data_IF_866484773121
#
_entry.id   IF_866484773121
#
_cell.length_a   1.000
_cell.length_b   1.000
_cell.length_c   1.000
_cell.angle_alpha   90.00
_cell.angle_beta   90.00
_cell.angle_gamma   90.00
#
_symmetry.space_group_name_H-M   'P 1'
#
loop_
_entity.id
_entity.type
_entity.pdbx_description
1 polymer ?
#
# COMPACT_ATOMS: atom_id res chain seq x y z
N UNK A 1 -3.00 13.66 9.43
CA UNK A 1 -4.06 13.84 8.59
C UNK A 1 -3.87 12.84 7.89
N UNK A 2 -5.27 12.09 7.48
CA UNK A 2 -5.45 10.83 6.81
C UNK A 2 -5.07 10.90 5.52
N UNK A 3 -4.99 10.01 4.90
CA UNK A 3 -5.05 10.20 3.20
C UNK A 3 -6.05 8.80 2.69
N UNK A 4 -6.07 8.92 1.96
CA UNK A 4 -7.57 8.21 1.61
C UNK A 4 -6.88 7.49 0.86
N UNK A 5 -7.57 6.21 0.71
CA UNK A 5 -6.97 4.69 0.00
C UNK A 5 -7.89 4.18 -0.96
N UNK A 6 -7.22 4.47 -2.66
CA UNK A 6 -7.47 3.75 -3.53
C UNK A 6 -6.73 2.73 -3.82
N UNK A 7 -7.51 1.23 -5.02
CA UNK A 7 -6.96 0.37 -5.39
C UNK A 7 -6.99 0.66 -6.97
N UNK A 8 -6.11 0.41 -7.28
CA UNK A 8 -5.89 0.03 -8.89
C UNK A 8 -7.07 -1.47 -9.18
N UNK A 9 -7.77 -1.55 -10.04
CA UNK A 9 -8.82 -2.83 -10.12
C UNK A 9 -7.97 -4.54 -10.33
N UNK A 10 -6.71 -4.43 -10.82
CA UNK A 10 -5.93 -5.91 -10.80
C UNK A 10 -5.78 -6.20 -9.20
N UNK A 11 -5.16 -5.05 -8.61
CA UNK A 11 -4.69 -4.80 -7.28
C UNK A 11 -5.81 -5.32 -6.29
N UNK A 12 -6.61 -4.38 -6.32
CA UNK A 12 -7.82 -4.85 -5.68
C UNK A 12 -8.44 -6.48 -5.80
N UNK A 13 -8.54 -6.77 -6.90
CA UNK A 13 -8.61 -8.49 -7.37
C UNK A 13 -7.46 -9.34 -6.51
N UNK A 14 -6.21 -8.86 -6.44
CA UNK A 14 -5.42 -9.87 -5.58
C UNK A 14 -5.85 -9.82 -4.18
N UNK A 15 -5.60 -8.47 -3.43
CA UNK A 15 -6.33 -7.99 -2.04
C UNK A 15 -7.38 -8.93 -1.62
N UNK A 16 -8.45 -9.43 -2.57
CA UNK A 16 -9.60 -10.44 -2.30
C UNK A 16 -10.04 -11.43 -2.39
N UNK A 17 -8.47 -12.06 -3.43
CA UNK A 17 -8.23 -13.42 -3.29
C UNK A 17 -7.12 -13.58 -2.11
N UNK A 18 -6.76 -12.74 -1.29
CA UNK A 18 -5.62 -13.11 -0.36
C UNK A 18 -5.70 -14.01 1.23
N UNK A 19 -5.54 -15.04 1.72
CA UNK A 19 -6.15 -15.69 2.67
C UNK A 19 -6.18 -14.31 4.15
N UNK A 20 -6.99 -14.78 4.63
CA UNK A 20 -7.48 -13.57 5.42
C UNK A 20 -6.39 -13.30 6.78
N UNK A 21 -5.75 -14.09 7.10
CA UNK A 21 -4.86 -13.67 7.87
C UNK A 21 -3.31 -12.47 7.17
N UNK A 22 -3.31 -12.83 5.68
CA UNK A 22 -2.58 -12.27 5.29
C UNK A 22 -3.13 -10.59 4.80
N UNK A 23 -4.78 -10.90 4.39
CA UNK A 23 -5.34 -9.68 4.18
C UNK A 23 -5.38 -8.44 5.37
N UNK A 24 -5.38 -9.57 6.43
CA UNK A 24 -5.85 -8.61 7.49
C UNK A 24 -4.32 -7.42 8.01
N UNK A 25 -3.47 -8.28 7.85
CA UNK A 25 -2.14 -7.72 8.06
C UNK A 25 -1.73 -6.69 7.18
N UNK A 26 -2.03 -6.52 5.52
CA UNK A 26 -1.85 -5.74 4.41
C UNK A 26 -2.81 -4.65 4.54
N UNK A 27 -4.17 -4.87 5.65
CA UNK A 27 -5.16 -3.80 5.68
C UNK A 27 -4.08 -2.58 6.78
N UNK A 28 -4.21 -3.73 8.31
CA UNK A 28 -3.92 -2.88 8.87
C UNK A 28 -2.33 -2.18 8.49
N UNK A 29 -1.32 -2.42 7.67
CA UNK A 29 -0.20 -1.83 7.57
C UNK A 29 -0.51 -0.74 6.22
N UNK A 30 -1.63 -0.91 5.26
CA UNK A 30 -2.46 -0.07 4.49
C UNK A 30 -2.77 1.13 5.62
N UNK A 31 -3.56 1.15 6.38
CA UNK A 31 -3.68 1.78 7.64
C UNK A 31 -2.80 2.85 8.05
N UNK A 32 -1.99 2.55 8.55
CA UNK A 32 -0.40 3.09 9.27
C UNK A 32 0.04 3.97 7.96
N UNK A 33 -0.08 3.32 6.90
CA UNK A 33 0.58 4.75 5.40
C UNK A 33 -0.46 5.25 5.17
N UNK A 34 -1.74 5.46 5.38
CA UNK A 34 -2.75 6.67 5.56
C UNK A 34 -2.30 7.59 6.36
N UNK A 35 -1.60 6.93 7.73
CA UNK A 35 -1.52 8.44 8.54
C UNK A 35 0.12 8.71 8.64
N UNK A 36 0.65 7.70 7.71
CA UNK A 36 2.00 8.19 8.07
C UNK A 36 3.21 7.35 6.75
N UNK A 37 2.19 8.16 5.32
CA UNK A 37 2.68 7.37 4.21
C UNK A 37 4.31 7.29 4.12
N UNK A 38 5.08 8.11 4.94
CA UNK A 38 6.55 7.66 4.51
C UNK A 38 7.46 7.34 5.61
N UNK A 39 6.69 7.39 6.99
CA UNK A 39 7.15 6.72 7.75
C UNK A 39 6.98 5.04 8.04
N UNK A 40 5.80 4.71 6.99
CA UNK A 40 5.61 3.39 7.19
C UNK A 40 5.81 2.52 6.15
N UNK A 41 6.30 3.32 5.01
CA UNK A 41 6.72 2.98 4.22
C UNK A 41 8.39 3.41 3.39
N UNK A 42 8.59 2.35 2.76
CA UNK A 42 10.31 2.68 1.60
C UNK A 42 10.02 3.31 0.70
N UNK A 43 11.11 4.07 0.02
CA UNK A 43 11.34 4.38 -1.60
C UNK A 43 11.51 3.38 -2.34
N UNK A 44 10.63 3.62 -3.56
CA UNK A 44 10.87 2.69 -4.16
C UNK A 44 11.29 3.08 -5.71
N UNK A 45 12.09 2.98 -6.35
CA UNK A 45 13.35 3.72 -6.92
C UNK A 45 14.00 4.99 -6.59
N UNK A 46 13.24 5.98 -7.11
CA UNK A 46 14.07 6.89 -6.56
C UNK A 46 12.60 8.03 -5.81
N UNK A 47 13.95 8.15 -4.42
CA UNK A 47 13.21 8.34 -3.13
C UNK A 47 12.62 9.88 -3.19
N UNK A 48 11.64 10.13 -3.82
CA UNK A 48 10.79 11.15 -4.01
C UNK A 48 9.17 11.40 -3.30
N UNK A 49 9.69 10.31 -2.58
CA UNK A 49 7.68 10.17 -1.81
C UNK A 49 6.90 10.12 -2.56
N UNK A 50 6.61 10.08 -3.84
CA UNK A 50 5.47 9.52 -4.95
C UNK A 50 5.38 8.03 -4.86
N UNK A 51 6.41 7.42 -5.25
CA UNK A 51 6.44 6.17 -5.33
C UNK A 51 6.45 5.07 -4.28
N UNK A 52 6.06 4.65 -3.45
CA UNK A 52 6.61 4.11 -2.27
C UNK A 52 6.77 2.16 -2.36
N UNK A 53 7.36 1.54 -1.30
CA UNK A 53 6.84 0.18 -1.04
C UNK A 53 6.57 0.18 0.47
N UNK A 54 5.68 -0.83 0.50
CA UNK A 54 5.01 -1.12 1.49
C UNK A 54 5.12 -2.85 1.56
N UNK A 55 5.53 -3.10 2.78
CA UNK A 55 6.18 -4.98 2.81
C UNK A 55 5.80 -5.48 4.03
N UNK A 56 4.89 -6.36 3.96
CA UNK A 56 4.35 -7.40 5.04
C UNK A 56 5.14 -8.40 5.50
N UNK A 57 4.89 -9.57 5.98
CA UNK A 57 5.25 -10.64 6.19
C UNK A 57 4.79 -11.44 4.90
N UNK A 58 3.88 -10.98 4.95
CA UNK A 58 3.11 -12.14 2.85
C UNK A 58 2.59 -11.08 1.99
N UNK A 59 3.21 -10.20 1.91
CA UNK A 59 2.67 -9.32 0.80
C UNK A 59 3.87 -8.31 0.58
N UNK A 60 3.59 -7.64 -0.68
CA UNK A 60 4.37 -6.46 -0.92
C UNK A 60 3.64 -5.86 -1.61
N UNK A 61 3.30 -4.25 -1.68
CA UNK A 61 2.56 -3.39 -2.47
C UNK A 61 3.46 -2.17 -2.31
N UNK A 62 2.83 -2.25 -4.13
CA UNK A 62 3.22 -0.51 -4.50
C UNK A 62 2.54 -0.26 -4.61
N UNK A 63 2.42 1.46 -3.57
CA UNK A 63 1.94 2.55 -3.58
C UNK A 63 2.21 3.76 -4.21
N UNK A 64 1.19 4.68 -4.78
CA UNK A 64 1.66 5.99 -5.41
C UNK A 64 0.68 6.79 -4.40
N UNK A 65 1.84 8.16 -3.81
CA UNK A 65 1.27 9.07 -2.92
C UNK A 65 0.87 9.94 -3.56
N UNK A 66 0.01 10.58 -3.62
CA UNK A 66 -0.53 11.71 -3.76
C UNK A 66 -0.89 12.90 -2.70
N UNK A 67 0.26 13.98 -2.86
CA UNK A 67 0.09 14.81 -1.82
C UNK A 67 -0.84 15.74 -2.07
N UNK A 68 -1.44 16.50 -3.06
CA UNK A 68 -2.33 17.12 -2.95
C UNK A 68 -3.60 16.47 -3.00
N UNK A 69 -3.75 15.82 -3.58
CA UNK A 69 -5.36 15.17 -2.71
C UNK A 69 -5.03 14.35 -1.69
N UNK A 70 -4.41 14.34 -1.21
CA UNK A 70 -3.95 13.39 -0.05
C UNK A 70 -4.94 11.72 -0.34
N UNK A 71 -4.16 11.42 -1.36
CA UNK A 71 -4.53 9.73 -1.74
C UNK A 71 -3.56 8.97 -1.51
N UNK A 72 -4.05 7.54 -1.64
CA UNK A 72 -2.53 6.82 -1.61
C UNK A 72 -3.63 5.59 -2.76
N UNK A 73 -2.54 5.19 -3.82
CA UNK A 73 -3.41 4.40 -4.63
C UNK A 73 -2.33 2.93 -4.66
N UNK A 74 -3.18 1.93 -4.64
CA UNK A 74 -2.10 0.47 -4.81
C UNK A 74 -2.09 0.28 -5.74
N UNK A 75 -0.97 0.50 -6.36
CA UNK A 75 -0.56 0.48 -7.93
C UNK A 75 -0.85 -1.20 -8.42
N UNK A 76 -0.24 -1.58 -7.51
CA UNK A 76 0.48 -3.41 -7.77
C UNK A 76 0.33 -3.80 -6.08
N UNK A 77 -0.28 -5.19 -6.24
CA UNK A 77 -0.06 -6.18 -5.15
C UNK A 77 0.56 -7.33 -4.84
N UNK A 78 1.39 -8.20 -4.54
CA UNK A 78 2.15 -9.24 -4.84
C UNK A 78 1.74 -10.10 -3.40
N UNK A 79 1.17 -11.51 -3.60
CA UNK A 79 0.88 -11.75 -1.84
C UNK A 79 2.68 -13.14 -2.50
N UNK A 80 3.18 -12.57 -0.94
CA UNK A 80 4.50 -13.73 -0.84
C UNK A 80 4.55 -14.95 -0.35
N UNK A 81 3.29 -15.54 0.56
CA UNK A 81 3.65 -16.70 0.53
C UNK A 81 2.28 -17.87 0.28
#
# INVERSE_FOLDING_TARGET
MTYRLKYDQVAEAVHEAMPTAASEELTLALADACHDPIGATEPYGEDDGVVRALVTRQAFALLLVGETLKTITVLQLTHLG
#
